data_IF_715722969466
#
_entry.id   IF_715722969466
#
_cell.length_a   1.000
_cell.length_b   1.000
_cell.length_c   1.000
_cell.angle_alpha   90.00
_cell.angle_beta   90.00
_cell.angle_gamma   90.00
#
_symmetry.space_group_name_H-M   'P 1'
#
loop_
_entity.id
_entity.type
_entity.pdbx_description
1 polymer ?
#
# COMPACT_ATOMS: atom_id res chain seq x y z
N UNK A 1 -21.66 -54.45 -2.24
CA UNK A 1 -21.87 -53.84 -0.88
C UNK A 1 -21.25 -52.89 -0.85
N UNK A 2 -21.76 -51.81 -1.29
CA UNK A 2 -20.76 -50.90 -2.18
C UNK A 2 -20.55 -49.70 -0.33
N UNK A 3 -19.21 -49.47 0.33
CA UNK A 3 -19.22 -48.55 0.78
C UNK A 3 -19.52 -46.79 0.70
N UNK A 4 -20.30 -46.22 1.06
CA UNK A 4 -20.22 -44.95 0.39
C UNK A 4 -19.40 -44.16 1.49
N UNK A 5 -18.21 -43.46 0.16
CA UNK A 5 -17.40 -41.84 1.07
C UNK A 5 -18.55 -40.97 1.51
N UNK A 6 -18.14 -40.94 3.04
CA UNK A 6 -18.57 -39.67 3.35
C UNK A 6 -18.02 -38.52 2.10
N UNK A 7 -18.72 -37.38 2.20
CA UNK A 7 -17.41 -36.23 1.73
C UNK A 7 -16.92 -35.20 3.33
N UNK A 8 -15.36 -35.23 2.73
CA UNK A 8 -14.42 -34.58 4.28
C UNK A 8 -15.27 -33.13 3.56
N UNK A 9 -16.00 -32.82 4.67
CA UNK A 9 -15.83 -31.01 4.54
C UNK A 9 -14.66 -30.17 4.84
N UNK A 10 -14.37 -30.01 3.52
CA UNK A 10 -13.33 -28.83 4.17
C UNK A 10 -13.61 -27.75 5.05
N UNK A 11 -13.06 -27.36 6.21
CA UNK A 11 -13.68 -26.60 7.24
C UNK A 11 -12.90 -24.89 6.10
N UNK A 12 -13.59 -24.31 6.31
CA UNK A 12 -13.13 -23.25 5.76
C UNK A 12 -13.09 -22.35 6.58
N UNK A 13 -11.85 -22.06 7.13
CA UNK A 13 -11.40 -20.98 7.80
C UNK A 13 -10.91 -19.97 7.30
N UNK A 14 -12.24 -18.42 7.75
CA UNK A 14 -11.76 -17.44 7.30
C UNK A 14 -10.63 -17.13 6.89
N UNK A 15 -10.36 -16.73 5.95
CA UNK A 15 -9.10 -15.64 5.81
C UNK A 15 -9.47 -14.29 5.47
N UNK A 16 -8.87 -13.93 6.95
CA UNK A 16 -8.77 -12.66 7.32
C UNK A 16 -7.80 -11.50 6.64
N UNK A 17 -8.07 -11.13 5.45
CA UNK A 17 -7.79 -10.05 5.01
C UNK A 17 -7.29 -9.08 5.70
N UNK A 18 -5.81 -8.67 6.23
CA UNK A 18 -5.33 -7.94 6.61
C UNK A 18 -5.50 -6.53 6.02
N UNK A 19 -6.05 -5.01 6.26
CA UNK A 19 -6.19 -4.23 5.81
C UNK A 19 -4.52 -3.43 5.31
N UNK A 20 -4.72 -3.26 4.00
CA UNK A 20 -3.37 -2.99 3.58
C UNK A 20 -3.11 -1.24 4.27
N UNK A 21 -2.10 -1.29 4.99
CA UNK A 21 -2.21 -0.14 5.82
C UNK A 21 -0.80 0.65 5.31
N UNK A 22 0.47 0.12 4.36
CA UNK A 22 1.22 0.69 4.01
C UNK A 22 0.91 1.93 2.95
N UNK A 23 1.68 2.88 2.35
CA UNK A 23 1.97 3.68 1.59
C UNK A 23 3.13 2.91 0.37
N UNK A 24 2.38 2.86 -0.82
CA UNK A 24 3.64 2.70 -2.33
C UNK A 24 4.56 3.44 -2.14
N UNK A 25 5.98 2.68 -2.49
CA UNK A 25 7.26 3.06 -2.68
C UNK A 25 7.91 2.44 -3.75
N UNK A 26 8.51 3.71 -3.98
CA UNK A 26 9.43 3.27 -5.80
C UNK A 26 10.64 3.43 -5.31
N UNK A 27 11.64 2.65 -5.44
CA UNK A 27 13.21 3.33 -5.85
C UNK A 27 13.26 3.87 -6.81
N UNK A 28 13.76 5.12 -6.83
CA UNK A 28 14.91 5.65 -8.49
C UNK A 28 16.37 5.78 -7.75
N UNK A 29 17.31 4.79 -8.96
CA UNK A 29 18.54 5.32 -8.93
C UNK A 29 18.95 7.07 -9.54
N UNK A 30 20.14 7.55 -9.17
CA UNK A 30 20.49 8.42 -9.94
C UNK A 30 20.22 8.74 -10.96
N UNK A 31 20.06 10.28 -11.48
CA UNK A 31 19.47 10.39 -13.32
C UNK A 31 18.30 9.61 -13.71
N UNK A 32 17.84 9.03 -13.11
CA UNK A 32 16.39 7.86 -13.62
C UNK A 32 15.48 8.82 -13.00
N UNK A 33 14.56 8.77 -14.06
CA UNK A 33 12.76 9.40 -14.02
C UNK A 33 11.91 8.71 -13.81
N UNK A 34 10.71 8.67 -13.31
CA UNK A 34 9.69 7.66 -12.43
C UNK A 34 8.12 8.78 -12.30
N UNK A 35 7.65 7.47 -12.33
CA UNK A 35 6.05 8.91 -12.09
C UNK A 35 4.85 7.37 -11.19
N UNK A 36 4.29 7.66 -10.40
CA UNK A 36 3.12 6.91 -9.50
C UNK A 36 1.76 7.33 -9.85
N UNK A 37 0.76 6.70 -9.83
CA UNK A 37 -0.81 7.05 -9.86
C UNK A 37 -1.48 7.00 -8.30
N UNK A 38 -1.03 7.39 -7.61
CA UNK A 38 -1.97 7.68 -6.41
C UNK A 38 -3.73 8.00 -6.25
N UNK A 39 -4.02 7.25 -5.59
CA UNK A 39 -5.45 7.44 -5.21
C UNK A 39 -5.55 7.79 -3.92
N UNK A 40 -6.19 9.42 -3.71
CA UNK A 40 -6.29 9.78 -2.15
C UNK A 40 -8.10 9.65 -1.65
N UNK A 41 -8.07 8.68 -0.74
CA UNK A 41 -9.82 8.44 -0.43
C UNK A 41 -10.39 9.84 0.26
N UNK A 42 -9.47 10.25 1.16
CA UNK A 42 -9.82 11.39 1.70
C UNK A 42 -8.98 12.56 1.81
N UNK A 43 -9.85 13.67 1.77
CA UNK A 43 -9.49 15.08 1.60
C UNK A 43 -8.32 15.35 3.34
N UNK A 44 -7.48 16.36 2.96
CA UNK A 44 -6.42 16.91 3.97
C UNK A 44 -4.92 16.80 3.31
N UNK A 45 -4.79 16.90 4.08
CA UNK A 45 -2.53 17.09 3.38
C UNK A 45 -1.83 15.55 3.88
N UNK A 46 -1.66 15.12 3.15
CA UNK A 46 -1.05 13.95 2.53
C UNK A 46 0.60 13.89 2.69
N UNK A 47 1.27 13.18 3.45
CA UNK A 47 2.83 13.49 3.47
C UNK A 47 3.50 12.44 2.26
N UNK A 48 4.50 13.04 1.45
CA UNK A 48 5.30 12.45 0.22
C UNK A 48 6.72 12.57 0.74
N UNK A 49 7.40 11.75 1.15
CA UNK A 49 8.97 11.50 1.81
C UNK A 49 9.85 10.72 1.13
N UNK A 50 10.87 10.38 1.19
CA UNK A 50 11.94 9.70 0.81
C UNK A 50 12.15 8.80 1.93
N UNK A 51 12.73 7.56 1.96
CA UNK A 51 12.60 6.72 2.92
C UNK A 51 14.06 6.99 3.43
N UNK A 52 14.90 7.27 2.26
CA UNK A 52 16.39 8.07 2.83
C UNK A 52 16.18 8.76 3.71
N UNK A 53 16.36 8.98 5.10
CA UNK A 53 15.96 9.94 5.89
C UNK A 53 16.71 10.97 6.17
N UNK A 54 18.32 10.58 5.75
CA UNK A 54 19.25 11.91 6.14
C UNK A 54 18.81 12.90 4.62
N UNK A 55 18.34 12.29 3.38
CA UNK A 55 17.73 13.54 2.19
C UNK A 55 16.31 14.13 3.04
N UNK A 56 15.42 13.05 3.54
CA UNK A 56 14.11 13.64 4.49
C UNK A 56 14.29 15.01 4.89
N UNK A 57 15.33 14.96 5.72
CA UNK A 57 15.57 15.39 6.68
C UNK A 57 16.62 17.29 5.99
N UNK A 58 17.20 17.06 5.07
CA UNK A 58 17.22 18.09 4.10
C UNK A 58 16.28 18.68 3.18
N UNK A 59 15.39 18.11 3.30
CA UNK A 59 14.05 19.05 2.66
C UNK A 59 13.41 18.15 1.58
N UNK A 60 14.11 16.52 1.13
CA UNK A 60 13.33 15.74 0.14
C UNK A 60 12.28 15.14 0.57
N UNK A 61 11.59 15.91 0.85
CA UNK A 61 9.67 15.34 1.50
C UNK A 61 9.19 17.01 0.89
N UNK A 62 7.35 16.51 0.82
CA UNK A 62 6.56 17.75 0.62
C UNK A 62 5.16 17.04 0.90
N UNK A 63 4.10 18.06 1.09
CA UNK A 63 2.87 17.32 1.21
C UNK A 63 1.87 17.85 -0.09
N UNK A 64 1.20 16.56 -0.39
CA UNK A 64 -0.21 16.59 -1.41
C UNK A 64 -1.19 17.24 -0.74
N UNK A 65 -1.84 18.08 -0.89
CA UNK A 65 -2.91 18.98 -0.58
C UNK A 65 -4.00 18.41 -1.23
N UNK A 66 -5.22 17.47 -0.68
CA UNK A 66 -6.44 17.59 -1.06
C UNK A 66 -7.40 18.38 -0.74
N UNK A 67 -8.27 18.82 -1.22
CA UNK A 67 -8.78 19.24 -0.84
C UNK A 67 -9.76 20.39 -2.44
N UNK A 68 -10.56 21.12 -1.52
CA UNK A 68 -11.68 22.35 -2.71
C UNK A 68 -10.48 23.10 -2.94
N UNK A 69 -9.94 24.05 -4.01
CA UNK A 69 -9.08 24.87 -4.23
C UNK A 69 -9.42 26.14 -3.70
#
# INVERSE_FOLDING_TARGET
>A
MGGRQAPRLRAALPVLRRKDTGAPVRDLAPASGGFVEPSFPETGDHPFVTRVMTDAERGAHGIVRVGRP
#
